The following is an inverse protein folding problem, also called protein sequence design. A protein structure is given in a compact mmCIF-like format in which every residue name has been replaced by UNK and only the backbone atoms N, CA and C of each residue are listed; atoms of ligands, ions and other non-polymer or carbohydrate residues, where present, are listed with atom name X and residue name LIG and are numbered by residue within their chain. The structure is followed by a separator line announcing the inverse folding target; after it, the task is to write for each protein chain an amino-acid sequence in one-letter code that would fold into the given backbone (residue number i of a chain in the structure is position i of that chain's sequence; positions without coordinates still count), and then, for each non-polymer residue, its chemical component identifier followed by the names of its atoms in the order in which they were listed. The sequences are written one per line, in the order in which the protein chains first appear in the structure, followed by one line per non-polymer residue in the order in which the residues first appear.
data_IF_553269689084
#
_entry.id   IF_553269689084
#
_cell.length_a   1.000
_cell.length_b   1.000
_cell.length_c   1.000
_cell.angle_alpha   90.00
_cell.angle_beta   90.00
_cell.angle_gamma   90.00
#
_symmetry.space_group_name_H-M   'P 1'
#
loop_
_entity.id
_entity.type
_entity.pdbx_description
1 polymer ?
#
# COMPACT_ATOMS: atom_id res chain seq x y z
N UNK A 1 -27.94 -50.61 -13.51
CA UNK A 1 -28.37 -49.86 -12.45
C UNK A 1 -27.14 -49.25 -12.04
N UNK A 2 -26.83 -47.87 -12.75
CA UNK A 2 -25.34 -46.87 -12.38
C UNK A 2 -25.62 -46.35 -11.26
N UNK A 3 -24.53 -46.43 -10.07
CA UNK A 3 -24.29 -45.75 -8.88
C UNK A 3 -24.20 -44.56 -8.72
N UNK A 4 -25.20 -43.82 -8.71
CA UNK A 4 -25.23 -42.05 -8.64
C UNK A 4 -24.48 -41.71 -7.26
N UNK A 5 -23.74 -42.02 -6.42
CA UNK A 5 -23.03 -42.08 -5.66
C UNK A 5 -22.05 -40.59 -5.38
N UNK A 6 -22.32 -39.64 -4.51
CA UNK A 6 -21.02 -38.26 -4.37
C UNK A 6 -20.70 -37.69 -4.82
N UNK A 7 -21.39 -37.09 -5.91
CA UNK A 7 -20.71 -35.59 -6.33
C UNK A 7 -21.16 -34.48 -5.97
N UNK A 8 -22.42 -34.61 -5.08
CA UNK A 8 -22.35 -33.54 -3.93
C UNK A 8 -21.53 -32.95 -3.14
N UNK A 9 -20.72 -33.98 -2.14
CA UNK A 9 -19.73 -33.05 -1.05
C UNK A 9 -18.60 -32.80 -2.38
N UNK A 10 -17.96 -33.48 -3.33
CA UNK A 10 -17.00 -32.61 -4.08
C UNK A 10 -17.38 -31.53 -4.71
N UNK A 11 -18.52 -31.29 -5.29
CA UNK A 11 -19.41 -29.92 -5.49
C UNK A 11 -19.37 -28.96 -4.24
N UNK A 12 -19.73 -29.60 -3.32
CA UNK A 12 -19.49 -28.69 -2.04
C UNK A 12 -18.12 -28.23 -1.57
N UNK A 13 -17.21 -28.84 -1.43
CA UNK A 13 -16.23 -28.39 -1.60
C UNK A 13 -15.32 -27.33 -2.34
N UNK A 14 -15.67 -27.91 -4.04
CA UNK A 14 -15.00 -26.77 -4.60
C UNK A 14 -15.89 -25.34 -4.13
N UNK A 15 -17.24 -25.33 -4.11
CA UNK A 15 -17.40 -24.17 -3.79
C UNK A 15 -17.18 -23.49 -2.67
N UNK A 16 -16.65 -24.37 -1.61
CA UNK A 16 -16.15 -23.73 0.10
C UNK A 16 -14.91 -23.59 -0.59
N UNK A 17 -14.07 -23.93 -1.35
CA UNK A 17 -12.87 -23.14 -1.67
C UNK A 17 -12.69 -21.66 -2.48
N UNK A 18 -14.12 -21.88 -3.59
CA UNK A 18 -14.35 -20.95 -4.10
C UNK A 18 -14.78 -19.49 -2.71
N UNK A 19 -15.31 -20.17 -2.55
CA UNK A 19 -16.12 -19.02 -1.22
C UNK A 19 -14.78 -18.28 -0.29
N UNK A 20 -13.87 -19.37 0.15
CA UNK A 20 -12.91 -19.31 0.56
C UNK A 20 -11.40 -18.49 0.09
N UNK A 21 -11.03 -18.62 -1.45
CA UNK A 21 -10.40 -17.97 -1.92
C UNK A 21 -10.94 -16.21 -2.51
N UNK A 22 -12.52 -16.02 -2.66
CA UNK A 22 -12.91 -15.28 -2.81
C UNK A 22 -12.76 -14.21 -1.77
N UNK A 23 -13.21 -14.61 -0.60
CA UNK A 23 -13.31 -14.15 0.35
C UNK A 23 -11.55 -13.80 0.93
N UNK A 24 -10.88 -14.25 0.95
CA UNK A 24 -9.16 -14.21 0.63
C UNK A 24 -8.88 -12.97 -0.10
N UNK A 25 -8.93 -13.35 -1.31
CA UNK A 25 -8.61 -11.85 -2.57
C UNK A 25 -9.50 -10.78 -2.58
N UNK A 26 -10.76 -10.64 -1.71
CA UNK A 26 -11.90 -9.46 -1.49
C UNK A 26 -10.75 -8.98 -0.02
N UNK A 27 -10.83 -9.64 0.96
CA UNK A 27 -9.79 -9.35 1.94
C UNK A 27 -8.19 -8.89 1.63
N UNK A 28 -7.43 -9.21 0.73
CA UNK A 28 -6.50 -8.75 0.51
C UNK A 28 -6.82 -7.86 -0.73
N UNK A 29 -7.71 -7.29 -1.59
CA UNK A 29 -8.32 -6.06 -2.22
C UNK A 29 -8.59 -4.98 -0.95
N UNK A 30 -9.71 -5.29 -0.10
CA UNK A 30 -10.38 -4.83 0.88
C UNK A 30 -8.72 -4.24 1.60
N UNK A 31 -7.89 -4.83 2.44
CA UNK A 31 -6.52 -4.56 2.51
C UNK A 31 -5.69 -3.78 1.98
N UNK A 32 -5.63 -3.96 0.40
CA UNK A 32 -4.70 -3.22 -0.56
C UNK A 32 -5.31 -1.55 -0.40
N UNK A 33 -5.71 -1.23 0.40
CA UNK A 33 -5.74 0.69 0.81
C UNK A 33 -4.94 0.65 1.37
N UNK A 34 -3.92 0.22 2.33
CA UNK A 34 -2.76 0.67 2.98
C UNK A 34 -1.70 1.62 1.83
N UNK A 35 -2.24 2.67 2.09
CA UNK A 35 -1.49 3.90 1.36
C UNK A 35 -1.92 5.30 0.07
N UNK A 36 -3.28 4.50 -0.20
CA UNK A 36 -3.39 5.57 -1.22
C UNK A 36 -4.20 7.25 -0.61
N UNK A 37 -3.59 7.87 -0.42
CA UNK A 37 -4.58 9.15 0.24
C UNK A 37 -4.76 10.37 -1.13
N UNK A 38 -5.58 10.86 -0.91
CA UNK A 38 -6.12 12.09 -1.72
C UNK A 38 -5.96 13.60 -0.62
N UNK A 39 -4.75 14.72 -0.98
CA UNK A 39 -5.79 15.62 -0.48
C UNK A 39 -6.46 16.46 -0.81
N UNK A 40 -6.57 16.71 -2.21
CA UNK A 40 -7.70 17.15 -2.82
C UNK A 40 -8.32 16.90 -3.94
N UNK A 41 -9.54 16.43 -5.25
CA UNK A 41 -10.32 16.08 -5.97
C UNK A 41 -8.76 15.69 -7.03
N UNK A 42 -7.56 16.36 -7.26
CA UNK A 42 -6.74 16.33 -8.10
C UNK A 42 -5.48 15.54 -7.43
N UNK A 43 -5.08 15.86 -6.56
CA UNK A 43 -3.85 15.13 -5.96
C UNK A 43 -3.90 14.39 -5.16
N UNK A 44 -2.85 13.71 -5.09
CA UNK A 44 -2.87 12.46 -3.84
C UNK A 44 -1.70 11.15 -4.36
N UNK A 45 -1.11 10.71 -3.17
CA UNK A 45 -0.04 10.05 -2.75
C UNK A 45 -0.57 8.36 -2.83
N UNK A 46 0.29 7.10 -3.39
CA UNK A 46 0.15 6.10 -3.49
C UNK A 46 1.78 5.47 -2.72
N UNK A 47 1.24 4.94 -1.54
CA UNK A 47 2.29 3.70 -1.63
C UNK A 47 2.51 2.19 -2.13
N UNK A 48 3.24 1.67 -2.73
CA UNK A 48 3.31 0.20 -3.44
C UNK A 48 4.80 0.14 -3.01
N UNK A 49 4.69 -1.42 -2.30
CA UNK A 49 6.05 -1.90 -2.15
C UNK A 49 7.16 -0.96 -1.07
N UNK A 50 8.01 -0.30 -1.57
CA UNK A 50 9.37 0.51 -1.92
C UNK A 50 8.94 1.44 -1.89
N UNK A 51 8.15 2.27 -2.86
CA UNK A 51 7.67 3.59 -3.54
C UNK A 51 6.53 3.97 -3.10
N UNK A 52 6.69 5.25 -3.45
CA UNK A 52 5.79 6.53 -3.23
C UNK A 52 5.57 7.26 -4.74
N UNK A 53 4.33 7.15 -4.91
CA UNK A 53 3.65 7.51 -5.69
C UNK A 53 3.12 9.38 -5.81
N UNK A 54 2.90 9.46 -7.01
CA UNK A 54 2.28 11.12 -6.63
C UNK A 54 1.18 10.94 -7.98
N UNK A 55 -0.08 11.48 -7.98
CA UNK A 55 -0.97 11.95 -9.07
C UNK A 55 -1.48 13.32 -8.63
N UNK A 56 -1.71 14.22 -9.74
CA UNK A 56 -1.92 15.48 -10.19
C UNK A 56 -2.85 15.47 -11.03
N UNK A 57 -3.76 14.65 -11.11
CA UNK A 57 -4.96 14.39 -12.53
C UNK A 57 -5.85 13.47 -11.80
N UNK A 58 -6.11 13.44 -10.81
CA UNK A 58 -7.29 12.45 -10.48
C UNK A 58 -7.26 11.27 -10.47
N UNK A 59 -5.59 10.77 -9.77
CA UNK A 59 -5.58 9.47 -10.00
C UNK A 59 -5.60 8.35 -11.25
N UNK A 60 -5.35 9.44 -11.89
CA UNK A 60 -5.68 9.07 -13.78
C UNK A 60 -3.94 8.38 -14.31
N UNK A 61 -2.89 9.25 -13.75
CA UNK A 61 -1.72 9.34 -13.62
C UNK A 61 -1.30 9.16 -12.40
N UNK A 62 -0.30 8.27 -12.20
CA UNK A 62 0.72 7.90 -10.84
C UNK A 62 2.23 8.08 -11.38
N UNK A 63 2.89 9.48 -11.19
CA UNK A 63 4.46 8.92 -11.14
C UNK A 63 5.17 9.22 -9.83
N UNK A 64 6.35 8.13 -10.43
CA UNK A 64 7.22 7.81 -8.93
C UNK A 64 7.75 9.11 -8.66
N UNK A 65 7.47 8.99 -7.14
CA UNK A 65 8.41 9.85 -5.96
C UNK A 65 9.50 9.59 -5.96
N UNK A 66 10.83 10.59 -6.36
CA UNK A 66 12.15 10.77 -6.76
C UNK A 66 12.51 10.67 -5.13
N UNK A 67 13.17 9.54 -4.68
CA UNK A 67 13.78 9.57 -3.43
C UNK A 67 14.44 9.93 -3.54
N UNK A 68 15.21 11.08 -2.48
CA UNK A 68 16.41 11.45 -2.18
C UNK A 68 17.49 10.22 -0.75
N UNK A 69 18.82 10.75 -0.87
CA UNK A 69 19.50 9.89 -0.28
C UNK A 69 19.06 9.77 0.89
N UNK A 70 18.01 10.73 2.17
CA UNK A 70 17.58 10.78 3.00
C UNK A 70 16.88 9.22 3.22
N UNK A 71 15.70 9.44 2.27
CA UNK A 71 14.78 8.41 1.99
C UNK A 71 15.75 6.85 1.56
N UNK A 72 16.47 7.23 0.52
CA UNK A 72 17.26 6.26 -0.17
C UNK A 72 18.37 5.38 1.32
N UNK A 73 18.81 5.73 2.21
CA UNK A 73 19.00 5.54 3.31
C UNK A 73 18.25 4.73 4.18
N UNK A 74 17.23 5.60 4.48
CA UNK A 74 16.14 5.04 5.59
C UNK A 74 15.96 3.62 5.32
N UNK A 75 15.31 3.71 4.10
CA UNK A 75 14.78 2.25 3.55
C UNK A 75 15.65 1.37 3.96
N UNK A 76 17.00 1.32 4.04
CA UNK A 76 17.57 0.66 4.08
C UNK A 76 17.76 -0.16 5.72
N UNK A 77 17.04 0.66 6.33
CA UNK A 77 17.20 0.28 7.22
C UNK A 77 15.43 0.01 8.18
N UNK A 78 14.86 0.76 7.15
CA UNK A 78 13.61 0.65 7.70
C UNK A 78 11.95 0.88 6.25
N UNK A 79 12.69 -1.06 5.52
CA UNK A 79 12.14 -1.07 4.18
C UNK A 79 10.63 -1.51 4.09
N UNK A 80 9.93 -0.95 4.89
CA UNK A 80 8.40 -0.84 4.84
C UNK A 80 7.62 0.22 4.80
N UNK A 81 7.04 1.00 4.07
CA UNK A 81 6.40 2.20 4.01
C UNK A 81 4.74 1.78 4.39
N UNK A 82 4.82 2.53 5.77
CA UNK A 82 3.24 1.95 6.29
C UNK A 82 2.06 2.91 6.16
N UNK A 83 2.83 4.51 5.84
CA UNK A 83 1.90 5.55 6.01
C UNK A 83 2.72 6.92 5.53
N UNK A 84 1.57 7.50 4.63
CA UNK A 84 1.81 8.74 3.87
C UNK A 84 0.56 9.66 3.90
N UNK A 85 1.03 11.09 4.29
CA UNK A 85 0.38 11.91 4.76
C UNK A 85 0.67 13.46 4.33
N UNK A 86 0.13 14.16 3.32
CA UNK A 86 -0.01 15.74 2.65
C UNK A 86 -0.40 16.26 3.66
N UNK A 87 -0.66 17.65 3.74
CA UNK A 87 -0.97 19.11 4.26
C UNK A 87 -1.39 19.82 3.52
N UNK A 88 -0.31 19.84 2.26
CA UNK A 88 -0.61 20.58 1.37
C UNK A 88 0.44 19.89 0.18
N UNK A 89 0.45 20.58 -0.84
CA UNK A 89 1.31 19.98 -2.08
C UNK A 89 2.86 19.92 -1.72
N UNK A 90 3.48 20.60 -0.65
CA UNK A 90 4.59 20.61 -0.46
C UNK A 90 4.75 20.08 1.02
N UNK A 91 4.51 20.07 1.84
CA UNK A 91 4.33 19.34 3.66
C UNK A 91 3.33 18.11 3.91
N UNK A 92 4.22 17.29 3.89
CA UNK A 92 3.80 15.90 4.22
C UNK A 92 5.09 14.99 5.26
N UNK A 93 4.18 14.29 5.66
CA UNK A 93 5.06 12.95 6.28
C UNK A 93 5.17 11.32 5.55
N UNK A 94 6.36 11.01 5.96
CA UNK A 94 6.19 9.41 5.73
C UNK A 94 6.35 8.47 6.46
N UNK A 95 5.31 7.83 7.22
CA UNK A 95 5.91 6.46 8.11
C UNK A 95 6.79 5.67 7.91
N UNK A 96 7.94 5.39 8.03
CA UNK A 96 8.73 3.83 8.23
C UNK A 96 8.70 2.50 9.15
N UNK A 97 8.69 1.64 8.94
CA UNK A 97 8.53 0.74 9.64
C UNK A 97 9.94 -0.35 9.12
N UNK A 98 10.06 -1.17 10.41
CA UNK A 98 10.85 -2.43 10.44
C UNK A 98 10.13 -3.59 11.02
N UNK A 99 9.57 -4.55 10.64
CA UNK A 99 9.03 -5.98 11.18
C UNK A 99 10.28 -6.17 12.28
N UNK A 100 11.27 -6.56 11.94
CA UNK A 100 12.97 -7.50 12.91
C UNK A 100 12.98 -6.53 13.72
N UNK A 101 12.54 -5.34 13.75
CA UNK A 101 13.28 -4.51 15.21
C UNK A 101 11.82 -4.25 16.02
N UNK A 102 10.58 -4.00 15.09
CA UNK A 102 9.38 -3.87 15.63
C UNK A 102 9.47 -2.04 15.73
N UNK A 103 10.34 -1.24 15.06
CA UNK A 103 10.38 -0.03 15.16
C UNK A 103 10.38 0.79 13.97
N UNK A 104 9.89 2.29 14.11
CA UNK A 104 9.36 2.96 13.27
C UNK A 104 9.91 4.29 13.59
N UNK A 105 9.86 4.90 11.69
CA UNK A 105 10.70 5.91 11.81
C UNK A 105 9.84 7.19 10.90
N UNK A 106 9.80 8.50 10.95
CA UNK A 106 8.81 9.43 10.79
C UNK A 106 10.07 10.03 10.00
N UNK A 107 9.42 10.34 8.46
CA UNK A 107 10.40 11.63 7.44
C UNK A 107 9.42 12.36 7.56
N UNK A 108 9.86 13.87 7.10
CA UNK A 108 9.03 15.24 6.87
C UNK A 108 9.67 15.68 5.61
N UNK A 109 8.97 16.30 4.93
CA UNK A 109 8.73 16.93 3.31
C UNK A 109 8.40 18.58 4.11
N UNK A 110 8.99 19.63 3.17
CA UNK A 110 8.68 20.45 2.98
C UNK A 110 8.51 21.33 1.48
N UNK A 111 8.48 20.30 0.83
CA UNK A 111 8.89 20.66 -0.95
C UNK A 111 8.07 19.45 -1.67
N UNK A 112 7.19 18.85 -1.41
CA UNK A 112 6.29 17.84 -1.92
C UNK A 112 7.13 16.26 -2.12
N UNK A 113 8.23 16.19 -1.40
CA UNK A 113 8.65 15.28 -1.57
C UNK A 113 9.95 14.86 -2.07
N UNK A 114 10.36 15.95 -2.15
CA UNK A 114 11.72 15.97 -3.29
C UNK A 114 12.49 16.34 -2.10
N UNK A 115 12.94 16.46 -1.13
CA UNK A 115 13.62 15.96 0.08
C UNK A 115 13.13 15.95 1.11
N UNK A 116 13.87 14.57 2.37
CA UNK A 116 13.11 14.17 3.47
C UNK A 116 14.09 14.97 4.20
N UNK A 117 13.50 14.61 5.42
CA UNK A 117 14.14 14.83 7.00
C UNK A 117 13.61 14.23 8.39
N UNK A 118 14.58 13.66 8.92
CA UNK A 118 14.05 12.19 10.04
C UNK A 118 13.94 13.51 10.83
N UNK A 119 12.54 13.32 11.56
CA UNK A 119 12.12 13.22 12.92
C UNK A 119 12.44 12.85 14.06
#
# INVERSE_FOLDING_TARGET
MHDQTDNSSEKMSVLREMIHTYERDVWNFAFSIIGRVFLNDKEGWDLNKDQVYRTTDRGQNWLPLKADNVLTDTLKNYPQLAQVQFISSKVGWLLLETTELKKSILLKTSDGGNTWTVL
#
